data_IF_048484471493
#
_entry.id   IF_048484471493
#
_cell.length_a   1.000
_cell.length_b   1.000
_cell.length_c   1.000
_cell.angle_alpha   90.00
_cell.angle_beta   90.00
_cell.angle_gamma   90.00
#
_symmetry.space_group_name_H-M   'P 1'
#
loop_
_entity.id
_entity.type
_entity.pdbx_description
1 polymer ?
#
# COMPACT_ATOMS: atom_id res chain seq x y z
N UNK A 1 -9.16 1.98 -5.45
CA UNK A 1 -9.32 0.00 -5.41
C UNK A 1 -9.80 -0.54 -4.12
N UNK A 2 -11.08 -0.91 -3.67
CA UNK A 2 -11.84 -1.79 -2.64
C UNK A 2 -10.68 -3.17 -2.64
N UNK A 3 -9.73 -2.66 -1.21
CA UNK A 3 -8.79 -4.33 -1.13
C UNK A 3 -9.10 -5.22 -0.42
N UNK A 4 -8.97 -6.12 -0.84
CA UNK A 4 -9.24 -7.91 -0.42
C UNK A 4 -7.95 -8.19 0.35
N UNK A 5 -6.92 -7.55 -0.19
CA UNK A 5 -6.01 -7.83 0.29
C UNK A 5 -4.69 -6.76 1.30
N UNK A 6 -3.87 -7.06 2.08
CA UNK A 6 -3.60 -6.32 2.89
C UNK A 6 -2.74 -5.60 2.57
N UNK A 7 -2.28 -4.74 2.88
CA UNK A 7 -1.83 -2.57 2.54
C UNK A 7 -0.37 -3.73 2.01
N UNK A 8 0.32 -4.06 3.05
CA UNK A 8 1.85 -4.37 2.39
C UNK A 8 2.18 -5.58 1.24
N UNK A 9 1.09 -6.06 0.56
CA UNK A 9 0.68 -7.34 -0.34
C UNK A 9 0.20 -6.48 -1.37
N UNK A 10 -1.01 -5.55 -1.44
CA UNK A 10 -0.77 -4.61 -2.70
C UNK A 10 0.15 -3.80 -2.79
N UNK A 11 1.14 -3.01 -2.08
CA UNK A 11 2.18 -2.13 -2.53
C UNK A 11 3.42 -2.72 -3.22
N UNK A 12 3.23 -4.22 -2.91
CA UNK A 12 4.00 -5.26 -3.75
C UNK A 12 3.58 -5.56 -5.18
N UNK A 13 2.03 -5.53 -5.41
CA UNK A 13 1.45 -5.55 -7.02
C UNK A 13 1.35 -4.39 -7.48
N UNK A 14 1.16 -3.16 -6.51
CA UNK A 14 1.07 -2.18 -7.15
C UNK A 14 2.05 -1.03 -7.43
N UNK A 15 3.03 -0.62 -6.63
CA UNK A 15 4.12 0.42 -6.66
C UNK A 15 5.01 -0.29 -7.78
N UNK A 16 5.29 -0.95 -8.26
CA UNK A 16 6.29 -1.44 -9.16
C UNK A 16 5.62 -1.19 -10.37
N UNK A 17 4.57 -1.12 -10.59
CA UNK A 17 3.56 -0.28 -12.01
C UNK A 17 3.67 1.41 -11.65
N UNK A 18 4.44 1.72 -10.89
CA UNK A 18 3.68 3.25 -10.63
C UNK A 18 4.98 3.74 -10.86
N UNK A 19 5.02 5.17 -11.79
CA UNK A 19 6.39 5.35 -12.36
C UNK A 19 6.46 6.88 -11.22
N UNK A 20 8.05 6.65 -11.25
CA UNK A 20 8.76 7.72 -10.27
C UNK A 20 8.00 9.23 -10.37
N UNK A 21 8.04 9.81 -9.28
CA UNK A 21 6.80 10.91 -9.51
C UNK A 21 5.28 10.82 -9.15
N UNK A 22 4.65 9.03 -9.61
CA UNK A 22 3.42 8.76 -9.20
C UNK A 22 3.25 8.68 -8.09
N UNK A 23 1.52 8.80 -8.11
CA UNK A 23 1.22 8.10 -6.36
C UNK A 23 0.09 6.46 -6.71
N UNK A 24 0.52 6.13 -5.99
CA UNK A 24 -0.61 4.96 -5.48
C UNK A 24 -1.65 5.58 -3.96
N UNK A 25 -2.81 5.10 -4.59
CA UNK A 25 -3.87 5.23 -3.99
C UNK A 25 -4.83 4.11 -3.44
N UNK A 26 -4.78 4.09 -2.21
CA UNK A 26 -5.37 2.84 -1.51
C UNK A 26 -6.46 3.20 -0.87
N UNK A 27 -7.76 2.80 -0.29
CA UNK A 27 -8.56 2.99 0.24
C UNK A 27 -8.72 1.81 1.18
N UNK A 28 -8.55 1.70 2.76
CA UNK A 28 -9.04 0.56 3.62
C UNK A 28 -10.06 0.96 4.31
N UNK A 29 -10.44 0.08 5.08
CA UNK A 29 -11.67 0.01 6.34
C UNK A 29 -11.01 0.54 7.26
N UNK A 30 -11.77 0.50 8.82
CA UNK A 30 -11.15 0.43 10.27
C UNK A 30 -9.94 -0.07 10.62
N UNK A 31 -9.42 -0.88 10.18
CA UNK A 31 -8.38 -1.26 10.47
C UNK A 31 -6.86 -0.99 9.46
N UNK A 32 -7.17 0.34 8.62
CA UNK A 32 -5.86 0.76 7.73
C UNK A 32 -4.45 0.94 8.60
N UNK A 33 -4.70 1.32 9.62
CA UNK A 33 -3.62 2.38 10.45
C UNK A 33 -3.05 0.71 10.65
N UNK A 34 -3.45 -0.17 11.25
CA UNK A 34 -2.68 -1.06 11.35
C UNK A 34 -1.71 -2.05 10.36
N UNK A 35 -2.97 -1.93 9.69
CA UNK A 35 -1.76 -2.54 8.23
C UNK A 35 -0.98 -1.71 7.88
N UNK A 36 -0.95 -0.67 7.82
CA UNK A 36 0.17 0.78 7.42
C UNK A 36 1.54 0.21 8.45
N UNK A 37 1.21 0.04 9.57
CA UNK A 37 2.36 -0.44 10.13
C UNK A 37 2.92 -1.35 9.71
N UNK A 38 2.38 -2.63 9.13
CA UNK A 38 2.57 -3.63 8.75
C UNK A 38 3.29 -3.54 7.53
N UNK A 39 2.74 -2.44 6.59
CA UNK A 39 3.32 -2.06 5.39
C UNK A 39 4.26 -0.76 5.39
N UNK A 40 4.95 -0.51 6.28
CA UNK A 40 5.75 0.32 6.31
C UNK A 40 7.44 -0.31 5.65
N UNK A 41 7.60 -1.46 5.36
CA UNK A 41 8.68 -1.53 4.97
C UNK A 41 8.66 -1.92 3.67
N UNK A 42 7.56 -2.55 3.21
CA UNK A 42 6.97 -2.63 1.97
C UNK A 42 7.20 -1.69 1.25
N UNK A 43 6.79 -0.70 1.37
CA UNK A 43 6.77 0.73 0.98
C UNK A 43 8.08 1.49 0.58
N UNK A 44 8.55 1.16 1.97
CA UNK A 44 10.13 1.86 1.40
C UNK A 44 11.26 0.88 0.62
N UNK A 45 10.77 -0.36 0.93
CA UNK A 45 11.35 -1.24 -0.20
C UNK A 45 11.21 -1.19 -1.33
N UNK A 46 9.94 -0.87 -1.63
CA UNK A 46 9.62 -0.88 -3.11
C UNK A 46 9.67 0.45 -3.74
N UNK A 47 10.18 1.36 -3.06
CA UNK A 47 10.44 3.39 -3.61
C UNK A 47 9.76 3.42 -3.51
N UNK A 48 8.61 3.72 -2.30
CA UNK A 48 7.50 4.96 -2.04
C UNK A 48 7.99 5.34 -0.37
N UNK A 49 6.74 5.99 -0.62
CA UNK A 49 6.77 7.67 0.62
C UNK A 49 5.61 7.38 1.05
N UNK A 50 5.07 7.44 2.23
CA UNK A 50 3.91 7.89 2.57
C UNK A 50 3.46 9.36 2.26
N UNK A 51 2.75 9.29 1.37
CA UNK A 51 2.67 11.29 1.85
C UNK A 51 1.25 11.69 2.02
N UNK A 52 0.04 10.71 2.51
CA UNK A 52 -1.18 11.24 3.26
C UNK A 52 -1.30 9.52 4.00
N UNK A 53 -2.08 10.11 5.40
CA UNK A 53 -2.72 8.65 5.59
C UNK A 53 -3.43 9.33 6.34
N UNK A 54 -5.27 9.40 6.22
CA UNK A 54 -6.44 10.04 6.53
C UNK A 54 -7.49 9.08 6.74
N UNK A 55 -8.05 9.37 8.25
CA UNK A 55 -9.35 8.21 8.35
C UNK A 55 -10.26 9.07 8.63
N UNK A 56 -11.45 8.62 8.14
CA UNK A 56 -13.13 9.51 8.36
C UNK A 56 -14.09 8.54 8.42
N UNK A 57 -15.29 8.72 9.47
CA UNK A 57 -15.92 7.88 9.21
C UNK A 57 -17.59 8.12 8.17
N UNK A 58 -17.97 7.10 7.52
CA UNK A 58 -18.74 7.23 6.73
C UNK A 58 -20.11 7.76 7.48
N UNK A 59 -21.25 8.07 6.86
CA UNK A 59 -22.42 8.62 7.57
C UNK A 59 -23.40 7.27 8.49
N UNK A 60 -22.85 6.32 8.21
CA UNK A 60 -23.45 5.28 8.89
C UNK A 60 -22.70 4.15 9.99
N UNK A 61 -21.32 5.29 10.04
CA UNK A 61 -20.35 5.34 11.38
C UNK A 61 -19.15 4.03 11.12
N UNK A 62 -19.16 3.70 10.03
CA UNK A 62 -18.32 2.94 9.08
C UNK A 62 -16.83 3.47 8.95
N UNK A 63 -15.89 2.71 9.80
CA UNK A 63 -14.58 4.20 9.35
C UNK A 63 -13.74 3.45 8.04
N UNK A 64 -13.15 4.55 7.58
CA UNK A 64 -12.67 4.80 6.46
C UNK A 64 -11.02 5.09 6.40
N UNK A 65 -10.31 4.49 5.68
CA UNK A 65 -8.76 5.26 5.95
C UNK A 65 -7.85 5.29 4.88
N UNK A 66 -7.49 6.38 3.85
CA UNK A 66 -7.25 6.82 3.03
C UNK A 66 -5.84 6.61 2.84
N UNK A 67 -5.21 5.77 2.00
CA UNK A 67 -3.29 6.03 1.92
C UNK A 67 -3.31 6.73 0.42
N UNK A 68 -2.46 7.71 0.83
CA UNK A 68 -1.30 7.80 -0.76
C UNK A 68 -0.05 7.86 -0.57
N UNK A 69 0.70 6.97 -1.22
CA UNK A 69 1.84 6.51 -1.53
C UNK A 69 2.59 6.91 -2.81
N UNK A 70 3.61 8.14 -2.21
CA UNK A 70 4.32 8.87 -3.52
C UNK A 70 5.51 7.38 -4.40
N UNK A 71 5.60 7.44 -5.03
CA UNK A 71 6.39 6.50 -5.98
C UNK A 71 7.75 7.92 -5.91
N UNK A 72 9.06 7.52 -5.19
CA UNK A 72 10.16 8.45 -4.88
C UNK A 72 11.59 8.18 -5.64
N UNK A 73 11.59 6.39 -5.88
CA UNK A 73 12.63 6.04 -6.72
C UNK A 73 12.04 4.57 -7.17
N UNK A 74 13.06 4.22 -8.21
CA UNK A 74 12.50 3.03 -8.75
C UNK A 74 12.83 1.92 -8.33
N UNK A 75 11.54 1.20 -7.92
CA UNK A 75 11.75 -0.39 -7.98
C UNK A 75 12.25 -1.12 -7.83
N UNK A 76 13.00 -2.15 -7.41
CA UNK A 76 14.19 -2.95 -7.83
C UNK A 76 13.26 -4.08 -8.89
N UNK A 77 14.34 -3.88 -9.55
CA UNK A 77 14.03 -5.43 -10.89
C UNK A 77 13.26 -6.26 -10.34
N UNK A 78 13.91 -7.48 -9.07
CA UNK A 78 13.07 -8.57 -8.13
C UNK A 78 11.77 -7.81 -7.98
N UNK A 79 10.86 -7.18 -8.06
CA UNK A 79 9.76 -6.73 -7.54
C UNK A 79 8.70 -6.35 -9.05
N UNK A 80 7.89 -6.87 -8.65
CA UNK A 80 6.66 -7.62 -7.97
C UNK A 80 7.80 -9.13 -8.39
N UNK A 81 7.20 -9.92 -6.83
CA UNK A 81 7.87 -11.32 -6.31
C UNK A 81 6.52 -12.32 -7.15
N UNK A 82 6.66 -13.26 -7.62
CA UNK A 82 5.64 -14.27 -7.47
C UNK A 82 4.42 -14.20 -7.06
N UNK A 83 3.36 -14.21 -7.18
CA UNK A 83 2.08 -14.20 -6.69
C UNK A 83 2.48 -15.30 -5.34
N UNK A 84 2.88 -16.39 -5.30
CA UNK A 84 2.96 -17.22 -4.26
C UNK A 84 3.32 -16.69 -3.04
N UNK A 85 4.95 -16.05 -3.65
CA UNK A 85 5.58 -15.49 -2.69
C UNK A 85 5.30 -14.35 -2.19
N UNK A 86 4.62 -13.76 -2.83
CA UNK A 86 3.98 -12.62 -1.90
C UNK A 86 2.79 -12.89 -1.03
N UNK A 87 2.00 -13.91 -1.59
CA UNK A 87 0.95 -14.03 -0.44
C UNK A 87 1.85 -15.27 0.39
N UNK A 88 2.57 -15.57 0.69
CA UNK A 88 3.09 -16.54 1.61
C UNK A 88 4.15 -15.39 2.58
N UNK A 89 5.15 -15.18 1.74
CA UNK A 89 6.11 -13.97 3.03
C UNK A 89 6.20 -12.61 2.11
N UNK A 90 4.95 -11.91 2.38
CA UNK A 90 4.65 -10.59 2.42
C UNK A 90 6.22 -9.81 3.28
N UNK A 91 6.30 -8.47 2.62
CA UNK A 91 6.91 -7.54 2.99
C UNK A 91 6.49 -6.86 3.95
#
# INVERSE_FOLDING_TARGET
>A
ARAVAPLNVLCEYCLPLVKVGGRFVSLKGSNGLEELEAAKNAIEVLGGELETADSYKLPNGDGRTIFIIKKISQTPTKYPRKPKKIDTHPL
#
